data_IF_779022112009
#
_entry.id   IF_779022112009
#
_cell.length_a   1.000
_cell.length_b   1.000
_cell.length_c   1.000
_cell.angle_alpha   90.00
_cell.angle_beta   90.00
_cell.angle_gamma   90.00
#
_symmetry.space_group_name_H-M   'P 1'
#
loop_
_entity.id
_entity.type
_entity.pdbx_description
1 polymer ?
#
# COMPACT_ATOMS: atom_id res chain seq x y z
N UNK A 1 -14.06 -25.74 -14.66
CA UNK A 1 -14.77 -24.89 -13.39
C UNK A 1 -14.26 -23.16 -13.71
N UNK A 2 -15.03 -22.30 -14.33
CA UNK A 2 -14.49 -21.06 -13.98
C UNK A 2 -15.10 -19.94 -13.67
N UNK A 3 -16.00 -20.56 -12.32
CA UNK A 3 -16.92 -19.50 -11.25
C UNK A 3 -15.92 -20.19 -10.08
N UNK A 4 -15.36 -19.06 -9.26
CA UNK A 4 -15.47 -19.40 -7.76
C UNK A 4 -16.39 -19.51 -7.18
N UNK A 5 -16.69 -20.71 -6.02
CA UNK A 5 -17.86 -21.10 -5.34
C UNK A 5 -17.87 -20.74 -3.84
N UNK A 6 -16.76 -19.76 -3.47
CA UNK A 6 -16.62 -19.76 -2.20
C UNK A 6 -16.89 -18.39 -2.13
N UNK A 7 -16.74 -17.20 -1.03
CA UNK A 7 -17.59 -15.91 -0.45
C UNK A 7 -16.23 -14.85 -0.61
N UNK A 8 -15.48 -15.84 -0.54
CA UNK A 8 -13.77 -15.01 0.19
C UNK A 8 -13.53 -14.15 -1.56
N UNK A 9 -12.64 -13.30 -1.13
CA UNK A 9 -12.40 -12.21 -2.24
C UNK A 9 -10.85 -12.61 -2.19
N UNK A 10 -10.47 -12.99 -3.89
CA UNK A 10 -9.43 -13.46 -4.43
C UNK A 10 -8.49 -12.09 -4.81
N UNK A 11 -7.66 -11.35 -4.34
CA UNK A 11 -7.06 -10.20 -5.03
C UNK A 11 -6.42 -10.04 -6.23
N UNK A 12 -6.73 -9.13 -6.59
CA UNK A 12 -5.37 -8.99 -7.64
C UNK A 12 -4.16 -8.59 -7.72
N UNK A 13 -3.31 -8.85 -8.56
CA UNK A 13 -1.70 -8.58 -7.89
C UNK A 13 -1.67 -7.58 -8.19
N UNK A 14 -1.47 -6.92 -6.83
CA UNK A 14 -1.16 -5.49 -6.66
C UNK A 14 0.71 -4.86 -5.90
N UNK A 15 0.70 -3.88 -7.02
CA UNK A 15 2.25 -3.10 -6.38
C UNK A 15 2.17 -2.51 -5.08
N UNK A 16 0.84 -2.01 -4.35
CA UNK A 16 1.43 -1.00 -3.10
C UNK A 16 2.29 -1.81 -2.50
N UNK A 17 2.39 -3.26 -2.41
CA UNK A 17 3.02 -4.12 -1.09
C UNK A 17 4.47 -3.92 -1.27
N UNK A 18 5.23 -4.13 -2.51
CA UNK A 18 6.43 -3.67 -2.96
C UNK A 18 6.92 -2.02 -2.78
N UNK A 19 5.95 -1.32 -3.38
CA UNK A 19 6.37 0.02 -2.77
C UNK A 19 6.21 0.69 -1.76
N UNK A 20 5.09 -0.18 -0.66
CA UNK A 20 5.59 0.01 0.54
C UNK A 20 6.84 -0.22 1.46
N UNK A 21 7.11 -1.61 1.04
CA UNK A 21 8.27 -2.13 1.29
C UNK A 21 9.82 -0.97 1.21
N UNK A 22 9.67 -0.66 0.30
CA UNK A 22 10.60 0.34 -0.52
C UNK A 22 10.56 1.63 0.00
N UNK A 23 8.61 2.36 0.57
CA UNK A 23 8.63 3.84 1.46
C UNK A 23 9.24 3.13 2.63
N UNK A 24 9.09 2.28 3.08
CA UNK A 24 9.57 1.91 4.97
C UNK A 24 11.33 1.90 4.52
N UNK A 25 11.96 1.56 3.63
CA UNK A 25 13.31 1.55 3.72
C UNK A 25 14.01 2.81 3.31
N UNK A 26 13.63 3.51 2.22
CA UNK A 26 13.53 5.09 2.26
C UNK A 26 13.39 6.18 3.67
N UNK A 27 12.48 5.47 4.37
CA UNK A 27 12.07 6.51 5.61
C UNK A 27 12.95 5.76 6.71
N UNK A 28 13.04 5.07 7.19
CA UNK A 28 14.69 4.52 8.19
C UNK A 28 15.69 4.59 7.48
N UNK A 29 15.82 4.57 6.39
CA UNK A 29 17.67 5.31 5.81
C UNK A 29 17.32 6.77 5.94
N UNK A 30 16.09 7.58 5.50
CA UNK A 30 16.16 8.79 5.23
C UNK A 30 16.30 9.20 6.87
N UNK A 31 15.99 8.61 8.28
CA UNK A 31 15.66 9.09 9.27
C UNK A 31 17.78 8.71 9.95
N UNK A 32 17.91 7.49 9.32
CA UNK A 32 19.49 7.94 9.53
C UNK A 32 20.11 8.90 9.12
N UNK A 33 20.21 9.04 7.64
CA UNK A 33 20.37 10.69 7.05
C UNK A 33 20.40 11.53 7.67
N UNK A 34 18.87 11.92 8.40
CA UNK A 34 19.13 12.89 9.31
C UNK A 34 19.63 13.05 10.25
N UNK A 35 19.62 12.18 11.19
CA UNK A 35 20.22 12.39 12.27
C UNK A 35 22.07 12.14 12.44
N UNK A 36 22.48 11.63 11.66
CA UNK A 36 24.21 11.62 11.62
C UNK A 36 24.98 12.37 10.40
N UNK A 37 24.14 13.02 9.43
CA UNK A 37 24.37 13.32 8.13
C UNK A 37 23.41 14.78 7.92
N UNK A 38 22.77 15.71 8.66
CA UNK A 38 22.04 16.28 8.94
C UNK A 38 21.72 16.44 7.38
N UNK A 39 20.72 15.59 6.69
CA UNK A 39 20.25 15.50 5.68
C UNK A 39 19.26 14.97 5.10
N UNK A 40 17.57 15.93 5.23
CA UNK A 40 16.72 15.27 5.44
C UNK A 40 15.93 14.73 3.93
N UNK A 41 16.25 15.13 2.67
CA UNK A 41 15.73 14.76 1.43
C UNK A 41 15.78 13.40 1.69
N UNK A 42 15.92 12.03 1.88
CA UNK A 42 15.96 10.75 1.33
C UNK A 42 14.56 10.97 2.96
N UNK A 43 14.23 11.56 4.12
CA UNK A 43 13.30 11.09 4.97
C UNK A 43 12.25 12.08 3.57
N UNK A 44 12.23 13.21 3.45
CA UNK A 44 10.64 13.80 2.97
C UNK A 44 10.65 12.57 1.48
N UNK A 45 11.42 12.06 0.98
CA UNK A 45 10.80 11.01 0.02
C UNK A 45 10.50 10.06 0.23
N UNK A 46 11.04 9.07 1.52
CA UNK A 46 10.53 7.87 1.97
C UNK A 46 9.13 8.46 2.01
N UNK A 47 9.00 9.60 3.54
CA UNK A 47 7.15 10.19 3.58
C UNK A 47 6.42 10.47 3.15
N UNK A 48 6.72 10.91 1.52
CA UNK A 48 6.23 11.02 0.74
C UNK A 48 5.85 9.52 -0.26
N UNK A 49 6.48 9.08 -0.45
CA UNK A 49 6.38 7.50 -0.92
C UNK A 49 5.02 6.86 -0.42
N UNK A 50 5.68 7.14 1.03
CA UNK A 50 4.61 5.98 2.39
C UNK A 50 3.28 6.75 1.98
N UNK A 51 2.93 8.09 1.81
CA UNK A 51 1.29 8.85 1.52
C UNK A 51 0.96 8.50 0.24
N UNK A 52 1.61 8.17 -0.33
CA UNK A 52 1.32 8.27 -2.36
C UNK A 52 1.11 6.79 -2.18
N UNK A 53 1.36 5.90 -1.17
CA UNK A 53 1.13 3.96 -1.44
C UNK A 53 0.11 3.94 -0.47
N UNK A 54 -0.67 4.42 0.71
CA UNK A 54 -1.39 4.42 1.32
C UNK A 54 -2.83 4.94 0.56
N UNK A 55 -2.38 6.17 0.04
CA UNK A 55 -3.68 6.49 -0.71
C UNK A 55 -3.69 6.08 -2.05
N UNK A 56 -2.90 5.78 -2.33
CA UNK A 56 -3.28 4.39 -3.77
C UNK A 56 -3.72 3.10 -3.40
N UNK A 57 -3.53 2.50 -2.14
CA UNK A 57 -4.06 1.02 -1.89
C UNK A 57 -5.04 1.28 -1.40
N UNK A 58 -5.51 2.78 -0.12
CA UNK A 58 -6.83 2.44 -0.11
C UNK A 58 -7.81 3.16 -0.94
N UNK A 59 -7.71 3.78 -1.89
CA UNK A 59 -8.40 4.46 -3.83
C UNK A 59 -8.86 2.84 -4.08
N UNK A 60 -7.86 1.73 -4.19
CA UNK A 60 -8.09 0.23 -4.73
C UNK A 60 -8.98 -0.48 -4.06
N UNK A 61 -9.02 -0.54 -2.70
CA UNK A 61 -9.62 -1.36 -1.72
C UNK A 61 -10.91 -0.77 -1.24
N UNK A 62 -11.49 1.17 -1.75
CA UNK A 62 -12.74 1.44 -2.02
C UNK A 62 -13.46 0.78 -3.35
N UNK A 63 -12.30 0.80 -4.62
CA UNK A 63 -12.83 0.36 -5.74
C UNK A 63 -13.60 -1.20 -5.60
N UNK A 64 -12.55 -2.19 -4.56
CA UNK A 64 -13.00 -3.63 -4.81
C UNK A 64 -14.31 -3.70 -3.85
N UNK A 65 -14.07 -2.64 -2.99
CA UNK A 65 -15.33 -3.09 -1.59
C UNK A 65 -16.46 -2.40 -2.38
N UNK A 66 -16.68 -0.97 -2.96
CA UNK A 66 -17.69 -0.39 -2.94
C UNK A 66 -18.52 -0.19 -4.67
N UNK A 67 -16.99 -0.19 -5.40
CA UNK A 67 -17.31 -0.11 -7.02
C UNK A 67 -17.43 -1.73 -7.78
N UNK A 68 -16.98 -2.31 -7.09
CA UNK A 68 -16.74 -3.98 -7.93
C UNK A 68 -17.51 -4.99 -6.83
N UNK A 69 -17.71 -4.84 -5.48
CA UNK A 69 -18.64 -5.41 -4.90
C UNK A 69 -18.08 -6.67 -4.18
N UNK A 70 -16.94 -6.54 -3.64
CA UNK A 70 -16.33 -7.92 -3.20
C UNK A 70 -16.21 -8.01 -2.12
N UNK A 71 -16.93 -7.03 -1.05
CA UNK A 71 -16.90 -7.31 0.03
C UNK A 71 -18.30 -7.70 0.63
N UNK A 72 -18.37 -9.42 0.29
CA UNK A 72 -19.43 -9.73 0.85
C UNK A 72 -19.64 -10.11 2.54
N UNK A 73 -20.35 -10.66 3.20
CA UNK A 73 -20.82 -10.70 4.23
C UNK A 73 -19.55 -11.19 5.08
N UNK A 74 -18.82 -12.24 4.26
CA UNK A 74 -17.90 -13.04 4.92
C UNK A 74 -16.38 -12.62 5.04
N UNK A 75 -16.34 -11.16 3.69
CA UNK A 75 -15.53 -10.46 3.45
C UNK A 75 -15.16 -9.15 4.58
N UNK A 76 -15.88 -8.38 4.67
CA UNK A 76 -16.62 -6.97 5.99
C UNK A 76 -16.37 -7.69 7.52
#
# INVERSE_FOLDING_TARGET
MAHQAHSYHMVDPSPWPIFGATAALLTTSGLIMWFHYNSSHLLTLGLASTLLVMLQWWRDIVREGTFQGHHTPTVQ
#
